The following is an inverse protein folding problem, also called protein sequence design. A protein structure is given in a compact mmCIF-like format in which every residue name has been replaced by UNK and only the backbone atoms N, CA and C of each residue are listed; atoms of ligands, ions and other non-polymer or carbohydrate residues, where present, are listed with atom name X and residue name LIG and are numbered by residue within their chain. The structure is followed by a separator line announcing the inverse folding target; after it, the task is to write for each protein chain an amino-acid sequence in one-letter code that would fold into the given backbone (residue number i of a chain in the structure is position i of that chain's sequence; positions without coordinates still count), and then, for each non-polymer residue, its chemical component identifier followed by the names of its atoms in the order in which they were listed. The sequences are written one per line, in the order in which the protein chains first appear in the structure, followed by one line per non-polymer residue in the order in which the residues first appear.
data_IF_946696219579
#
_entry.id   IF_946696219579
#
_cell.length_a   1.000
_cell.length_b   1.000
_cell.length_c   1.000
_cell.angle_alpha   90.00
_cell.angle_beta   90.00
_cell.angle_gamma   90.00
#
_symmetry.space_group_name_H-M   'P 1'
#
loop_
_entity.id
_entity.type
_entity.pdbx_description
1 polymer ?
#
# COMPACT_ATOMS: atom_id res chain seq x y z
N UNK A 1 -23.75 -29.80 -5.21
CA UNK A 1 -24.21 -30.34 -4.52
C UNK A 1 -24.89 -29.69 -3.18
N UNK A 2 -26.02 -29.54 -2.54
CA UNK A 2 -26.21 -29.16 -1.27
C UNK A 2 -26.28 -30.25 -0.41
N UNK A 3 -25.65 -30.16 0.63
CA UNK A 3 -25.08 -30.82 1.74
C UNK A 3 -26.03 -30.51 3.12
N UNK A 4 -26.58 -29.73 2.79
CA UNK A 4 -27.16 -28.67 4.11
C UNK A 4 -28.34 -29.24 4.65
N UNK A 5 -28.88 -29.90 3.60
CA UNK A 5 -30.38 -30.50 3.85
C UNK A 5 -30.02 -31.99 4.18
N UNK A 6 -29.27 -32.91 4.15
CA UNK A 6 -29.42 -34.19 4.46
C UNK A 6 -28.81 -34.54 6.34
N UNK A 7 -29.74 -35.21 6.49
CA UNK A 7 -28.93 -35.90 7.90
C UNK A 7 -27.44 -36.02 8.49
N UNK A 8 -27.27 -35.67 9.17
CA UNK A 8 -25.97 -36.17 10.21
C UNK A 8 -25.81 -37.59 9.59
N UNK A 9 -26.20 -38.27 10.14
CA UNK A 9 -25.64 -40.02 9.59
C UNK A 9 -25.31 -40.18 8.77
N UNK A 10 -26.63 -39.19 7.21
CA UNK A 10 -26.17 -39.27 5.71
C UNK A 10 -24.88 -39.23 5.32
N UNK A 11 -24.41 -37.36 6.07
CA UNK A 11 -23.15 -37.02 5.93
C UNK A 11 -21.99 -38.00 6.59
N UNK A 12 -21.82 -38.38 7.20
CA UNK A 12 -21.23 -39.51 7.56
C UNK A 12 -20.89 -40.48 7.03
N UNK A 13 -21.88 -41.31 6.39
CA UNK A 13 -21.74 -42.81 5.40
C UNK A 13 -21.15 -42.05 4.63
N UNK A 14 -21.42 -41.09 3.80
CA UNK A 14 -21.04 -40.24 2.59
C UNK A 14 -19.68 -40.17 2.98
N UNK A 15 -19.14 -39.49 4.17
CA UNK A 15 -17.55 -39.07 4.51
C UNK A 15 -16.61 -40.47 4.71
N UNK A 16 -17.49 -41.61 5.37
CA UNK A 16 -16.67 -42.85 5.36
C UNK A 16 -16.62 -44.02 4.16
N UNK A 17 -17.48 -43.72 2.99
CA UNK A 17 -17.28 -44.07 2.06
C UNK A 17 -16.44 -43.68 1.17
N UNK A 18 -15.69 -42.15 1.03
CA UNK A 18 -14.74 -41.17 0.66
C UNK A 18 -13.92 -41.24 1.43
N UNK A 19 -13.61 -42.28 2.22
CA UNK A 19 -12.12 -41.91 3.21
C UNK A 19 -11.77 -40.71 4.09
N UNK A 20 -12.70 -39.91 4.13
CA UNK A 20 -12.54 -38.84 4.86
C UNK A 20 -12.76 -38.84 6.68
N UNK A 21 -12.59 -37.83 7.36
CA UNK A 21 -12.53 -37.90 8.82
C UNK A 21 -13.94 -38.47 9.12
N UNK A 22 -14.67 -39.17 9.93
CA UNK A 22 -16.41 -38.81 10.19
C UNK A 22 -16.22 -38.05 11.51
N UNK A 23 -15.44 -37.64 12.54
CA UNK A 23 -15.46 -37.30 13.27
C UNK A 23 -15.73 -35.61 13.54
N UNK A 24 -16.71 -35.50 13.86
CA UNK A 24 -16.85 -33.15 14.20
C UNK A 24 -18.33 -33.09 13.97
N UNK A 25 -18.60 -31.62 14.29
CA UNK A 25 -20.15 -31.74 14.20
C UNK A 25 -20.54 -31.46 12.95
N UNK A 26 -21.85 -31.40 12.46
CA UNK A 26 -22.51 -31.34 11.67
C UNK A 26 -22.04 -30.45 10.46
N UNK A 27 -21.29 -29.17 10.41
CA UNK A 27 -21.23 -28.03 10.01
C UNK A 27 -19.65 -28.49 9.55
N UNK A 28 -18.77 -29.00 10.24
CA UNK A 28 -17.19 -29.41 9.85
C UNK A 28 -17.45 -30.70 9.16
N UNK A 29 -18.40 -31.71 9.02
CA UNK A 29 -18.83 -32.62 8.37
C UNK A 29 -18.99 -32.22 6.97
N UNK A 30 -20.07 -31.21 7.01
CA UNK A 30 -20.58 -30.70 5.00
C UNK A 30 -19.01 -30.05 4.51
N UNK A 31 -18.18 -29.46 5.34
CA UNK A 31 -17.47 -28.12 5.03
C UNK A 31 -16.16 -29.49 4.73
N UNK A 32 -16.10 -30.62 5.03
CA UNK A 32 -14.58 -31.54 4.58
C UNK A 32 -15.55 -32.28 2.93
N UNK A 33 -17.06 -32.67 2.74
CA UNK A 33 -17.61 -33.27 2.12
C UNK A 33 -17.45 -32.41 0.51
N UNK A 34 -17.64 -30.49 1.09
CA UNK A 34 -17.88 -29.52 -0.09
C UNK A 34 -16.60 -29.70 -0.47
N UNK A 35 -14.99 -29.91 0.40
CA UNK A 35 -13.73 -29.97 -0.09
C UNK A 35 -13.39 -30.30 -0.81
N UNK A 36 -13.99 -31.73 -0.38
CA UNK A 36 -13.47 -32.77 -1.32
C UNK A 36 -14.29 -33.21 -2.69
N UNK A 37 -15.07 -32.63 -3.02
CA UNK A 37 -16.03 -31.82 -4.29
C UNK A 37 -15.15 -31.47 -4.84
N UNK A 38 -14.71 -29.90 -4.66
CA UNK A 38 -14.44 -28.81 -5.03
C UNK A 38 -12.83 -29.57 -5.86
N UNK A 39 -12.49 -30.35 -4.96
CA UNK A 39 -10.49 -31.09 -5.18
C UNK A 39 -10.83 -31.59 -6.50
N UNK A 40 -12.34 -32.48 -7.05
CA UNK A 40 -12.06 -33.46 -7.78
C UNK A 40 -12.53 -32.33 -9.40
N UNK A 41 -12.90 -31.54 -9.36
CA UNK A 41 -13.47 -31.13 -10.40
C UNK A 41 -12.03 -30.38 -11.46
N UNK A 42 -12.17 -31.17 -12.92
CA UNK A 42 -10.96 -30.13 -13.48
C UNK A 42 -11.16 -28.77 -13.30
N UNK A 43 -10.02 -28.07 -12.97
CA UNK A 43 -10.38 -26.80 -13.10
C UNK A 43 -10.41 -26.25 -15.00
N UNK A 44 -10.37 -25.03 -15.39
CA UNK A 44 -10.77 -24.90 -16.29
C UNK A 44 -9.26 -24.16 -16.76
N UNK A 45 -8.64 -25.17 -17.79
CA UNK A 45 -7.10 -24.56 -17.96
C UNK A 45 -6.95 -22.62 -18.65
N UNK A 46 -5.81 -22.38 -17.80
CA UNK A 46 -5.63 -21.28 -17.65
C UNK A 46 -4.13 -21.14 -18.36
N UNK A 47 -3.58 -21.12 -19.59
CA UNK A 47 -2.18 -21.14 -20.07
C UNK A 47 -1.88 -20.05 -19.81
N UNK A 48 -0.71 -20.42 -18.78
CA UNK A 48 0.80 -19.52 -18.57
C UNK A 48 1.99 -19.91 -18.61
N UNK A 49 2.81 -20.27 -19.62
CA UNK A 49 3.98 -20.92 -19.90
C UNK A 49 5.17 -19.93 -19.30
N UNK A 50 5.79 -20.59 -18.44
CA UNK A 50 6.58 -20.03 -17.54
C UNK A 50 7.64 -21.25 -17.78
N UNK A 51 9.20 -21.34 -18.30
CA UNK A 51 10.15 -22.20 -18.30
C UNK A 51 11.12 -22.00 -17.11
N UNK A 52 11.45 -23.62 -16.84
CA UNK A 52 11.95 -24.44 -15.80
C UNK A 52 13.17 -23.99 -15.51
N UNK A 53 13.21 -23.58 -14.11
CA UNK A 53 14.29 -23.74 -13.08
C UNK A 53 14.12 -24.71 -12.21
N UNK A 54 15.21 -25.79 -12.16
CA UNK A 54 14.77 -26.54 -10.53
C UNK A 54 15.46 -26.08 -8.91
N UNK A 55 14.87 -25.74 -8.19
CA UNK A 55 15.35 -25.52 -6.62
C UNK A 55 14.34 -26.29 -5.46
N UNK A 56 14.59 -27.31 -4.69
CA UNK A 56 14.19 -28.20 -4.28
C UNK A 56 14.38 -27.48 -2.73
N UNK A 57 13.08 -27.55 -2.07
CA UNK A 57 13.22 -27.62 -0.22
C UNK A 57 12.96 -26.10 -0.25
N UNK A 58 12.52 -25.62 1.22
CA UNK A 58 11.23 -26.25 2.02
C UNK A 58 10.09 -26.27 2.44
N UNK A 59 8.80 -27.20 2.58
CA UNK A 59 7.60 -26.94 3.38
C UNK A 59 7.26 -25.97 4.07
N UNK A 60 7.39 -24.58 4.31
CA UNK A 60 6.30 -24.17 5.45
C UNK A 60 4.89 -23.54 4.97
N UNK A 61 3.97 -23.72 4.96
CA UNK A 61 2.77 -23.42 4.82
C UNK A 61 2.95 -21.65 5.10
N UNK A 62 3.59 -21.20 4.13
CA UNK A 62 3.34 -19.66 3.89
C UNK A 62 1.09 -19.54 3.73
N UNK A 63 0.82 -19.47 4.88
CA UNK A 63 -0.42 -18.50 4.41
C UNK A 63 -0.27 -17.56 3.80
N UNK A 64 0.08 -17.66 2.56
CA UNK A 64 0.08 -15.89 1.67
C UNK A 64 -1.29 -15.96 1.98
N UNK A 65 -1.31 -14.85 2.73
CA UNK A 65 -2.15 -13.49 2.95
C UNK A 65 -2.55 -13.05 1.45
N UNK A 66 -2.92 -13.71 0.74
CA UNK A 66 -3.73 -13.21 -0.50
C UNK A 66 -4.67 -11.91 -0.19
N UNK A 67 -3.74 -11.18 0.17
CA UNK A 67 -4.86 -9.67 0.78
C UNK A 67 -5.03 -9.74 -0.75
N UNK A 68 -6.30 -10.22 -1.29
CA UNK A 68 -7.18 -9.04 -1.80
C UNK A 68 -7.11 -7.53 -1.67
N UNK A 69 -6.17 -7.15 -2.84
CA UNK A 69 -6.17 -5.81 -3.01
C UNK A 69 -7.20 -5.30 -3.64
N UNK A 70 -8.27 -5.02 -2.87
CA UNK A 70 -9.16 -4.02 -2.89
C UNK A 70 -8.65 -2.66 -2.61
N UNK A 71 -7.59 -2.35 -3.52
CA UNK A 71 -6.97 -0.89 -3.44
C UNK A 71 -8.42 -0.56 -3.79
N UNK A 72 -8.94 0.31 -2.99
CA UNK A 72 -10.47 1.09 -4.00
C UNK A 72 -10.14 1.80 -4.66
N UNK A 73 -11.16 1.59 -5.80
CA UNK A 73 -11.24 1.96 -7.15
C UNK A 73 -11.15 3.45 -6.86
N UNK A 74 -11.24 4.23 -6.38
CA UNK A 74 -10.70 5.61 -6.30
C UNK A 74 -9.10 5.57 -5.98
N UNK A 75 -8.85 5.03 -5.51
CA UNK A 75 -7.10 4.70 -4.94
C UNK A 75 -5.87 4.60 -6.31
N UNK A 76 -7.24 3.50 -7.01
CA UNK A 76 -6.58 2.87 -8.30
C UNK A 76 -7.07 4.28 -9.34
N UNK A 77 -7.66 4.96 -9.82
CA UNK A 77 -7.91 5.41 -10.22
C UNK A 77 -7.40 7.14 -10.16
N UNK A 78 -7.23 7.49 -9.18
CA UNK A 78 -6.54 8.50 -8.89
C UNK A 78 -4.92 8.46 -9.04
N UNK A 79 -4.66 7.29 -8.63
CA UNK A 79 -2.96 6.46 -9.21
C UNK A 79 -2.79 6.34 -10.42
N UNK A 80 -3.80 5.95 -11.31
CA UNK A 80 -3.72 5.70 -13.00
C UNK A 80 -3.70 7.22 -13.75
N UNK A 81 -4.78 8.18 -12.94
CA UNK A 81 -4.60 9.81 -13.03
C UNK A 81 -3.30 10.55 -13.17
N UNK A 82 -2.87 10.40 -12.09
CA UNK A 82 -1.48 11.03 -12.14
C UNK A 82 -0.25 10.43 -13.12
N UNK A 83 -0.57 8.81 -13.23
CA UNK A 83 0.71 8.68 -14.34
C UNK A 83 0.37 8.49 -15.40
N UNK A 84 -0.89 9.16 -16.01
CA UNK A 84 -1.49 9.28 -16.99
C UNK A 84 -0.42 10.80 -17.09
N UNK A 85 -1.14 11.83 -16.20
CA UNK A 85 -0.47 13.26 -16.15
C UNK A 85 0.82 13.34 -16.34
N UNK A 86 1.59 12.48 -15.63
CA UNK A 86 3.05 12.78 -15.28
C UNK A 86 3.86 12.10 -16.90
N UNK A 87 3.07 11.28 -17.50
CA UNK A 87 3.68 10.73 -18.71
C UNK A 87 3.22 11.63 -20.02
N UNK A 88 1.85 12.37 -19.88
CA UNK A 88 1.90 13.45 -20.66
C UNK A 88 2.74 14.41 -20.40
N UNK A 89 3.10 14.81 -19.27
CA UNK A 89 4.17 16.25 -19.24
C UNK A 89 5.43 15.91 -19.07
N UNK A 90 6.06 14.44 -19.89
CA UNK A 90 7.16 14.15 -19.84
C UNK A 90 7.33 14.31 -21.84
N UNK A 91 5.80 13.52 -22.48
CA UNK A 91 5.97 14.26 -23.77
C UNK A 91 5.98 15.32 -23.83
N UNK A 92 5.31 16.34 -23.23
CA UNK A 92 5.51 17.68 -23.85
C UNK A 92 7.04 18.06 -23.43
N UNK A 93 7.83 17.74 -22.29
CA UNK A 93 9.01 17.97 -22.01
C UNK A 93 9.95 17.81 -23.63
N UNK A 94 9.81 16.81 -24.16
CA UNK A 94 10.91 15.85 -24.84
C UNK A 94 10.12 16.83 -26.19
N UNK A 95 9.00 17.62 -26.37
CA UNK A 95 8.85 18.00 -27.73
C UNK A 95 9.56 19.40 -27.76
N UNK A 96 9.89 19.89 -26.48
CA UNK A 96 10.40 21.52 -25.83
C UNK A 96 11.50 21.38 -25.79
N UNK A 97 12.77 20.24 -26.18
CA UNK A 97 13.94 20.44 -25.52
C UNK A 97 14.48 20.87 -26.56
N UNK A 98 14.47 21.20 -27.80
CA UNK A 98 15.22 21.75 -28.36
C UNK A 98 15.69 23.38 -28.30
N UNK A 99 13.97 24.20 -27.84
CA UNK A 99 14.03 24.97 -27.59
C UNK A 99 14.46 26.05 -25.86
N UNK A 100 14.28 24.84 -25.26
CA UNK A 100 14.63 25.51 -23.78
C UNK A 100 15.02 23.92 -22.84
N UNK A 101 16.32 23.89 -23.15
CA UNK A 101 16.67 23.06 -22.56
C UNK A 101 16.97 22.64 -20.80
N UNK A 102 17.11 23.33 -20.30
CA UNK A 102 17.07 23.46 -18.67
C UNK A 102 15.51 23.45 -18.44
N UNK A 103 14.53 24.14 -18.59
CA UNK A 103 13.08 24.02 -18.69
C UNK A 103 12.73 22.51 -18.73
N UNK A 104 12.91 21.86 -19.91
CA UNK A 104 12.62 20.77 -20.71
C UNK A 104 13.07 19.58 -19.61
N UNK A 105 14.50 19.96 -19.06
CA UNK A 105 15.10 18.99 -17.74
C UNK A 105 13.95 19.16 -16.44
N UNK A 106 14.18 20.14 -15.53
CA UNK A 106 12.94 20.64 -15.11
C UNK A 106 11.64 19.78 -14.93
N UNK A 107 10.85 19.87 -16.28
CA UNK A 107 9.78 19.19 -16.81
C UNK A 107 10.12 17.89 -16.80
N UNK A 108 10.83 17.42 -17.11
CA UNK A 108 11.30 15.86 -16.68
C UNK A 108 10.99 14.92 -15.44
N UNK A 109 12.43 15.88 -14.66
CA UNK A 109 12.02 15.71 -13.23
C UNK A 109 11.25 15.33 -12.59
N UNK A 110 9.97 16.24 -13.19
CA UNK A 110 8.85 16.85 -12.07
C UNK A 110 8.19 15.95 -12.54
N UNK A 111 8.00 15.05 -14.04
CA UNK A 111 7.18 14.08 -14.59
C UNK A 111 7.90 12.75 -14.02
N UNK A 112 9.01 12.51 -14.13
CA UNK A 112 9.18 11.37 -13.04
C UNK A 112 8.76 11.35 -11.83
N UNK A 113 8.71 12.34 -11.01
CA UNK A 113 8.37 12.43 -10.00
C UNK A 113 6.61 11.92 -9.84
N UNK A 114 6.00 12.78 -10.91
CA UNK A 114 4.17 12.17 -11.03
C UNK A 114 4.17 10.53 -11.07
N UNK A 115 5.31 10.32 -11.66
CA UNK A 115 4.93 8.65 -12.42
C UNK A 115 5.69 7.84 -10.62
N UNK A 116 6.55 8.43 -10.14
CA UNK A 116 6.54 7.70 -8.81
C UNK A 116 5.65 7.71 -7.65
N UNK A 117 5.10 8.54 -7.82
CA UNK A 117 4.43 9.19 -6.84
C UNK A 117 2.98 7.99 -7.21
N UNK A 118 2.78 8.16 -8.28
CA UNK A 118 1.23 7.64 -8.24
C UNK A 118 1.42 6.08 -8.81
N UNK A 119 2.90 5.35 -9.28
CA UNK A 119 3.07 4.30 -9.06
C UNK A 119 2.50 3.70 -7.52
N UNK A 120 2.99 4.51 -6.12
CA UNK A 120 2.68 4.33 -4.95
C UNK A 120 1.59 4.33 -4.92
N UNK A 121 0.84 5.13 -5.08
CA UNK A 121 -0.78 5.45 -4.73
C UNK A 121 -1.28 4.29 -5.10
N UNK A 122 -1.10 3.61 -6.28
CA UNK A 122 -1.65 2.60 -6.99
C UNK A 122 -1.39 1.27 -6.14
N UNK A 123 -0.29 0.69 -5.70
CA UNK A 123 -0.11 0.34 -4.63
C UNK A 123 -0.60 0.39 -3.30
N UNK A 124 -1.56 1.24 -3.15
CA UNK A 124 -1.94 2.04 -1.58
C UNK A 124 -0.86 2.46 -0.75
N UNK A 125 0.18 3.02 -0.81
CA UNK A 125 0.99 3.54 0.25
C UNK A 125 1.05 5.16 0.51
N UNK A 126 0.85 5.16 1.47
CA UNK A 126 0.36 6.45 1.97
C UNK A 126 1.68 7.30 1.88
N UNK A 127 2.86 6.97 1.40
CA UNK A 127 3.72 7.79 0.91
C UNK A 127 3.86 8.51 -0.15
N UNK A 128 3.45 7.67 -1.17
CA UNK A 128 3.14 8.22 -2.46
C UNK A 128 2.00 9.38 -2.78
N UNK A 129 0.80 9.36 -2.03
CA UNK A 129 0.42 10.28 -1.87
C UNK A 129 1.09 11.84 -1.54
N UNK A 130 1.94 11.84 -0.55
CA UNK A 130 2.40 13.05 -0.16
C UNK A 130 3.64 13.26 -0.83
N UNK A 131 4.11 12.21 -2.12
CA UNK A 131 5.26 12.54 -2.64
C UNK A 131 4.58 13.45 -3.82
N UNK A 132 2.98 12.71 -4.72
CA UNK A 132 2.69 13.43 -5.41
C UNK A 132 2.20 14.90 -5.31
N UNK A 133 2.11 14.85 -3.97
CA UNK A 133 1.57 16.27 -3.14
C UNK A 133 3.00 17.65 -3.52
N UNK A 134 3.63 16.87 -2.76
CA UNK A 134 5.06 17.82 -2.87
C UNK A 134 5.24 18.36 -4.26
N UNK A 135 5.25 16.78 -5.48
CA UNK A 135 5.68 17.32 -6.52
C UNK A 135 4.54 18.30 -7.51
N UNK A 136 3.48 18.65 -7.03
CA UNK A 136 2.49 19.28 -7.53
C UNK A 136 2.52 20.25 -6.65
N UNK A 137 2.96 20.84 -5.57
CA UNK A 137 3.60 22.19 -5.03
C UNK A 137 4.44 22.85 -5.11
N UNK A 138 5.50 21.99 -5.90
CA UNK A 138 6.90 22.64 -6.54
C UNK A 138 6.44 22.24 -7.99
N UNK A 139 5.83 22.04 -8.61
CA UNK A 139 5.63 22.45 -9.95
C UNK A 139 4.74 23.34 -9.88
N UNK A 140 3.97 23.43 -9.17
CA UNK A 140 2.80 25.01 -8.81
C UNK A 140 3.46 26.20 -9.04
N UNK A 141 4.73 26.14 -7.77
CA UNK A 141 5.52 27.34 -7.61
C UNK A 141 6.22 27.57 -8.50
N UNK A 142 7.05 26.48 -9.68
CA UNK A 142 7.63 26.84 -10.60
C UNK A 142 6.68 27.58 -11.60
N UNK A 143 5.66 27.01 -11.64
CA UNK A 143 4.40 27.28 -13.00
C UNK A 143 4.47 29.03 -12.44
N UNK A 144 4.57 29.32 -11.61
CA UNK A 144 4.03 31.11 -11.10
C UNK A 144 5.69 31.47 -11.81
N UNK A 145 7.00 31.35 -11.36
CA UNK A 145 8.43 31.81 -11.73
C UNK A 145 8.73 32.12 -13.30
N UNK A 146 7.27 31.03 -13.98
CA UNK A 146 8.20 30.59 -15.35
C UNK A 146 6.40 31.42 -16.19
N UNK A 147 5.81 31.99 -15.50
CA UNK A 147 4.75 32.25 -16.03
C UNK A 147 4.10 32.96 -17.20
N UNK A 148 5.30 34.14 -17.71
CA UNK A 148 5.49 35.09 -18.71
C UNK A 148 6.16 34.42 -20.07
N UNK A 149 7.20 33.59 -20.00
CA UNK A 149 7.44 32.22 -20.92
C UNK A 149 6.93 31.22 -21.37
N UNK A 150 6.80 31.08 -22.18
CA UNK A 150 6.09 29.94 -23.51
C UNK A 150 6.67 28.40 -22.97
N UNK A 151 6.49 28.07 -21.84
CA UNK A 151 7.68 26.65 -21.03
C UNK A 151 6.56 25.72 -20.80
N UNK A 152 6.97 24.63 -21.17
CA UNK A 152 6.27 23.17 -20.67
C UNK A 152 6.10 22.83 -19.29
N UNK A 153 6.96 23.96 -18.47
CA UNK A 153 6.67 24.10 -16.98
C UNK A 153 5.18 24.60 -16.86
N UNK A 154 4.55 25.81 -17.52
CA UNK A 154 3.37 26.60 -17.51
C UNK A 154 2.76 26.51 -18.40
N UNK A 155 1.25 26.66 -18.52
CA UNK A 155 -0.05 26.41 -19.06
C UNK A 155 -0.08 28.03 -19.56
N UNK A 156 0.48 29.07 -19.00
CA UNK A 156 0.36 30.30 -19.50
C UNK A 156 0.56 30.97 -20.82
N UNK A 157 1.16 30.05 -21.40
CA UNK A 157 1.02 29.94 -22.83
C UNK A 157 1.73 31.56 -23.59
N UNK A 158 2.76 32.08 -22.36
CA UNK A 158 3.16 33.43 -23.23
C UNK A 158 2.14 34.33 -22.04
N UNK A 159 1.44 34.79 -21.61
CA UNK A 159 0.73 35.19 -20.56
C UNK A 159 -0.53 35.69 -21.07
N UNK A 160 -1.26 34.47 -22.41
CA UNK A 160 -2.61 35.06 -22.48
C UNK A 160 -3.53 34.41 -21.15
N UNK A 161 -3.29 33.43 -21.13
CA UNK A 161 -4.18 32.90 -19.90
C UNK A 161 -3.57 33.93 -17.86
N UNK A 162 -4.71 34.42 -17.97
CA UNK A 162 -4.71 35.15 -16.94
C UNK A 162 -3.97 33.72 -15.30
N UNK A 163 -2.38 34.26 -14.24
CA UNK A 163 -2.28 32.91 -13.40
C UNK A 163 -2.82 32.30 -12.82
N UNK A 164 -4.47 32.89 -12.05
CA UNK A 164 -5.12 32.32 -11.81
C UNK A 164 -5.96 31.26 -12.22
N UNK A 165 -5.75 30.71 -13.36
CA UNK A 165 -6.23 29.27 -14.01
C UNK A 165 -4.83 28.29 -14.12
N UNK A 166 -4.01 28.59 -13.80
CA UNK A 166 -2.69 27.85 -13.37
C UNK A 166 -3.16 27.75 -11.89
N UNK A 167 -3.02 28.61 -11.14
CA UNK A 167 -3.49 27.98 -9.43
C UNK A 167 -4.49 27.29 -9.42
N UNK A 168 -5.94 27.30 -10.15
CA UNK A 168 -6.91 26.97 -10.01
C UNK A 168 -6.19 25.46 -10.62
N UNK A 169 -5.96 25.06 -11.75
CA UNK A 169 -5.65 23.89 -12.59
C UNK A 169 -4.92 22.81 -11.13
N UNK A 170 -3.80 23.85 -10.48
CA UNK A 170 -3.04 22.61 -9.53
C UNK A 170 -3.76 22.73 -8.55
N UNK A 171 -4.53 23.67 -8.15
CA UNK A 171 -5.91 23.36 -6.62
C UNK A 171 -6.20 22.39 -6.87
N UNK A 172 -7.28 22.41 -8.02
CA UNK A 172 -7.80 21.12 -8.21
C UNK A 172 -7.46 19.87 -8.41
N UNK A 173 -6.17 19.51 -8.59
CA UNK A 173 -5.29 18.28 -8.48
C UNK A 173 -4.64 18.00 -6.98
N UNK A 174 -4.24 19.28 -6.51
CA UNK A 174 -3.93 18.52 -4.92
C UNK A 174 -5.56 18.53 -4.67
N UNK A 175 -6.38 18.72 -4.73
CA UNK A 175 -7.66 18.27 -4.04
C UNK A 175 -7.90 16.86 -4.45
N UNK A 176 -8.12 16.52 -5.96
CA UNK A 176 -7.82 15.48 -6.45
C UNK A 176 -7.03 14.37 -5.55
N UNK A 177 -5.93 14.67 -5.54
CA UNK A 177 -5.04 14.05 -5.25
C UNK A 177 -5.30 13.68 -3.63
N UNK A 178 -5.03 15.09 -2.68
CA UNK A 178 -6.05 14.70 -1.15
C UNK A 178 -7.06 13.87 -1.08
N UNK A 179 -8.05 13.74 -2.46
CA UNK A 179 -9.05 13.33 -1.63
C UNK A 179 -9.04 11.67 -0.78
N UNK A 180 -8.12 10.82 -1.32
CA UNK A 180 -8.07 9.41 -0.53
C UNK A 180 -7.87 9.68 0.70
N UNK A 181 -6.84 11.05 0.92
CA UNK A 181 -6.39 10.81 2.23
C UNK A 181 -7.52 10.92 3.20
N UNK A 182 -8.32 12.25 2.79
CA UNK A 182 -9.90 12.65 3.57
C UNK A 182 -10.81 11.52 3.83
N UNK A 183 -10.98 10.68 2.98
CA UNK A 183 -11.98 9.70 2.74
C UNK A 183 -13.16 10.24 2.40
N UNK A 184 -13.22 11.70 1.67
CA UNK A 184 -14.33 12.45 1.50
C UNK A 184 -14.77 11.92 0.18
N UNK A 185 -14.40 10.78 -0.84
CA UNK A 185 -14.86 10.12 -1.85
C UNK A 185 -15.25 8.71 -1.60
N UNK A 186 -15.75 7.98 -0.35
CA UNK A 186 -16.91 7.47 0.28
C UNK A 186 -16.59 5.55 0.69
N UNK A 187 -15.25 6.42 0.38
CA UNK A 187 -14.75 3.99 1.16
C UNK A 187 -13.77 4.53 1.98
N UNK A 188 -13.87 3.42 2.92
CA UNK A 188 -12.58 3.22 3.86
C UNK A 188 -10.90 2.91 3.17
N UNK A 189 -10.59 3.82 2.55
CA UNK A 189 -8.99 3.97 2.24
C UNK A 189 -8.05 2.88 3.35
N UNK A 190 -8.00 1.55 3.27
CA UNK A 190 -7.02 0.94 4.35
C UNK A 190 -5.53 1.27 3.47
N UNK A 191 -5.04 2.20 3.79
CA UNK A 191 -3.47 2.41 3.43
C UNK A 191 -2.86 0.84 3.81
N UNK A 192 -1.38 0.54 3.11
CA UNK A 192 -0.19 0.09 3.65
C UNK A 192 0.25 0.51 4.75
N UNK A 193 0.21 -0.11 5.68
CA UNK A 193 1.35 0.13 7.16
C UNK A 193 2.91 -0.13 6.46
N UNK A 194 3.89 0.94 6.24
CA UNK A 194 4.82 0.90 5.90
C UNK A 194 5.67 1.22 4.97
N UNK A 195 7.06 1.41 4.87
CA UNK A 195 7.67 1.99 3.21
C UNK A 195 7.54 0.37 2.41
N UNK A 196 7.47 0.85 1.32
CA UNK A 196 7.86 -0.50 0.23
C UNK A 196 9.47 -0.88 0.25
N UNK A 197 9.66 -1.69 -0.16
CA UNK A 197 11.42 -2.52 0.26
C UNK A 197 11.87 -1.56 -0.59
N UNK A 198 12.06 -1.48 -2.09
CA UNK A 198 13.13 0.04 -2.68
C UNK A 198 12.48 1.15 -2.31
N UNK A 199 12.22 1.76 -1.47
CA UNK A 199 12.03 2.89 -0.53
C UNK A 199 13.05 3.12 0.43
N UNK A 200 13.05 1.62 1.22
CA UNK A 200 13.98 2.10 2.44
C UNK A 200 15.42 1.93 2.08
N UNK A 201 16.05 1.07 0.92
CA UNK A 201 17.09 1.70 0.95
C UNK A 201 17.68 3.05 0.10
N UNK A 202 16.70 3.92 -0.72
CA UNK A 202 16.70 5.02 -0.55
C UNK A 202 16.70 6.20 0.39
N UNK A 203 15.85 5.97 1.32
CA UNK A 203 15.61 6.18 2.60
C UNK A 203 16.64 6.15 3.90
N UNK A 204 17.66 5.12 3.58
CA UNK A 204 18.33 5.48 4.78
C UNK A 204 19.75 5.60 4.18
N UNK A 205 19.80 5.37 2.59
CA UNK A 205 21.14 6.21 1.80
C UNK A 205 20.90 8.12 1.64
N UNK A 206 19.73 8.39 1.63
CA UNK A 206 19.27 9.75 1.80
C UNK A 206 19.83 10.19 3.18
N UNK A 207 19.35 9.25 4.05
CA UNK A 207 19.92 9.96 5.90
C UNK A 207 21.28 9.94 5.94
N UNK A 208 22.18 9.33 5.39
CA UNK A 208 23.65 8.93 5.36
C UNK A 208 24.25 10.43 4.56
N UNK A 209 23.79 10.85 3.51
CA UNK A 209 23.97 11.89 2.89
C UNK A 209 23.59 13.37 3.13
N UNK A 210 22.43 13.85 3.67
CA UNK A 210 22.01 14.59 4.12
C UNK A 210 22.77 15.33 5.62
N UNK A 211 23.42 16.63 5.73
CA UNK A 211 24.11 17.01 6.89
C UNK A 211 22.68 17.65 7.97
N UNK A 212 21.91 17.56 7.26
CA UNK A 212 20.92 18.56 8.14
C UNK A 212 19.55 17.34 8.40
N UNK A 213 19.12 17.37 9.16
CA UNK A 213 17.75 16.42 9.37
C UNK A 213 16.63 16.78 8.40
N UNK A 214 16.40 16.81 7.52
CA UNK A 214 15.08 17.35 6.60
C UNK A 214 13.98 16.22 7.51
N UNK A 215 13.92 17.33 9.10
CA UNK A 215 12.16 16.93 9.14
C UNK A 215 11.19 17.34 8.31
N UNK A 216 11.24 16.72 6.99
CA UNK A 216 9.62 16.18 6.79
C UNK A 216 9.06 15.81 8.09
N UNK A 217 8.02 16.61 8.55
CA UNK A 217 6.80 16.38 10.01
C UNK A 217 6.09 15.58 9.36
N UNK A 218 6.83 14.54 8.92
CA UNK A 218 5.98 12.97 9.50
C UNK A 218 6.27 13.29 10.85
N UNK A 219 4.90 13.72 12.09
CA UNK A 219 4.99 13.17 13.51
C UNK A 219 5.02 11.19 13.13
N UNK A 220 5.73 10.76 12.17
CA UNK A 220 5.91 9.25 12.95
C UNK A 220 6.47 9.74 14.59
N UNK A 221 5.56 9.82 15.84
CA UNK A 221 5.46 8.73 16.81
C UNK A 221 6.07 7.29 16.67
N UNK A 222 7.70 7.66 16.32
CA UNK A 222 8.26 6.40 15.98
C UNK A 222 8.41 5.42 17.14
N UNK A 223 7.34 4.69 17.27
CA UNK A 223 7.50 3.46 18.62
C UNK A 223 8.41 2.78 17.69
N UNK A 224 9.40 2.99 17.87
CA UNK A 224 10.72 1.94 18.37
C UNK A 224 9.98 1.67 18.63
N UNK A 225 9.43 -0.53 19.02
CA UNK A 225 9.38 -1.42 19.27
C UNK A 225 10.00 -1.73 20.09
N UNK A 226 11.07 -0.72 21.32
CA UNK A 226 11.94 -1.67 22.22
C UNK A 226 11.46 -2.11 22.83
N UNK A 227 11.02 -3.56 22.79
CA UNK A 227 10.57 -4.81 23.47
C UNK A 227 11.28 -4.87 24.79
N UNK A 228 10.75 -3.78 25.87
CA UNK A 228 11.20 -4.05 26.78
C UNK A 228 10.97 -5.56 27.67
N UNK A 229 12.44 -6.40 28.18
CA UNK A 229 12.20 -7.19 29.22
C UNK A 229 11.30 -7.13 30.32
N UNK A 230 10.16 -7.00 30.86
CA UNK A 230 9.31 -6.77 32.33
C UNK A 230 9.13 -8.10 33.16
N UNK A 231 10.03 -8.42 33.92
CA UNK A 231 9.86 -9.50 34.78
C UNK A 231 7.85 -9.57 35.44
N UNK A 232 7.67 -10.45 35.60
CA UNK A 232 6.41 -10.44 36.23
C UNK A 232 6.22 -10.43 38.16
N UNK A 233 5.39 -9.50 38.76
CA UNK A 233 5.57 -9.47 39.93
C UNK A 233 5.80 -10.67 41.11
N UNK A 234 4.68 -11.43 40.29
CA UNK A 234 4.26 -12.70 40.90
C UNK A 234 4.63 -13.88 40.60
N UNK A 235 5.48 -14.31 39.41
CA UNK A 235 6.11 -15.15 38.94
C UNK A 235 7.62 -15.24 38.69
N UNK A 236 7.91 -13.82 38.53
CA UNK A 236 9.38 -13.30 37.88
C UNK A 236 9.69 -14.09 36.38
N UNK A 237 8.50 -14.24 35.99
CA UNK A 237 8.45 -14.54 34.07
C UNK A 237 8.89 -13.27 33.32
N UNK A 238 9.93 -13.83 32.63
CA UNK A 238 10.15 -12.58 31.54
C UNK A 238 9.18 -12.54 30.47
N UNK A 239 8.30 -11.41 30.30
CA UNK A 239 7.71 -11.01 29.59
C UNK A 239 8.15 -9.77 28.45
N UNK A 240 7.90 -10.10 27.68
CA UNK A 240 8.10 -8.86 26.62
C UNK A 240 6.95 -7.67 26.20
N UNK A 241 6.98 -6.76 26.81
CA UNK A 241 5.99 -5.89 26.58
C UNK A 241 6.61 -4.76 26.03
N UNK A 242 5.32 -3.56 24.87
CA UNK A 242 5.93 -2.78 24.57
C UNK A 242 6.80 -1.64 25.00
N UNK A 243 7.66 -1.30 24.96
CA UNK A 243 8.51 -0.02 25.10
C UNK A 243 6.93 1.40 25.31
N UNK A 244 6.98 1.51 26.75
CA UNK A 244 6.04 2.69 26.70
C UNK A 244 4.34 2.30 27.04
N UNK A 245 4.42 1.03 26.89
CA UNK A 245 2.94 0.67 27.24
C UNK A 245 2.81 0.99 29.17
N UNK A 246 2.36 1.87 29.29
CA UNK A 246 1.63 2.15 30.82
C UNK A 246 0.08 1.48 30.84
N UNK A 247 -0.36 0.39 31.76
CA UNK A 247 -1.54 -0.22 31.84
C UNK A 247 -1.08 -1.55 32.56
N UNK A 248 -2.68 -2.18 32.87
CA UNK A 248 -2.48 -3.50 33.29
C UNK A 248 -2.39 -4.49 32.41
N UNK A 249 -1.15 -5.74 32.31
CA UNK A 249 -0.65 -6.64 31.82
C UNK A 249 -1.07 -8.13 31.94
N UNK A 250 -1.66 -8.83 31.29
CA UNK A 250 -1.96 -9.68 32.22
C UNK A 250 -0.67 -10.99 32.02
N UNK A 251 0.28 -11.83 33.13
CA UNK A 251 0.88 -12.40 32.69
C UNK A 251 0.13 -13.82 32.14
N UNK A 252 1.01 -14.35 30.85
CA UNK A 252 1.16 -15.77 30.34
C UNK A 252 0.77 -16.63 31.36
N UNK A 253 1.86 -16.83 32.15
CA UNK A 253 2.21 -17.76 33.27
C UNK A 253 1.00 -17.86 34.34
N UNK A 254 1.05 -16.72 34.93
CA UNK A 254 0.28 -16.92 36.44
C UNK A 254 -1.08 -16.23 36.02
N UNK A 255 -1.44 -16.16 35.06
CA UNK A 255 -2.60 -15.31 34.69
C UNK A 255 -3.45 -13.88 35.62
N UNK A 256 -2.40 -13.79 36.86
CA UNK A 256 -2.63 -12.10 37.57
C UNK A 256 -2.51 -11.11 36.50
N UNK A 257 -2.81 -10.21 36.74
CA UNK A 257 -2.90 -8.55 36.28
C UNK A 257 -2.06 -7.85 37.05
N UNK A 258 -1.24 -7.27 36.43
CA UNK A 258 -0.01 -6.42 37.65
C UNK A 258 0.10 -5.01 36.37
N UNK A 259 0.68 -4.20 36.68
CA UNK A 259 0.56 -2.51 36.44
C UNK A 259 2.11 -2.31 35.57
N UNK A 260 2.58 -1.93 34.77
CA UNK A 260 3.78 -1.83 34.03
C UNK A 260 4.19 -0.08 34.21
N UNK A 261 4.34 0.80 34.87
CA UNK A 261 5.39 1.82 34.70
C UNK A 261 6.17 2.26 33.74
#
# INVERSE_FOLDING_TARGET
MDYDSMKLIELKTLCKDRGLRVSGTKAEVVIRLMEDDESKQPAPISISSAQQQPQMYQNQPITQIIVHNNADVTLQLTGIGIILYGLFRMAMALLFNEWMPFESFLAMVIGLGYILGGVLTVQAYKQGIYVTLGVLAFSGIMSLIYHEEWSPLSIGMGGIWPPEFSLICSGVCMIIVAAPLLGAMGGGTEFRSGSPPYLRNFMNAADYVSPVPLAVSQEEKTWTETKIVVKCVHCDSKLKVPGGYKGKVKCPTCKESFEVQ
#
